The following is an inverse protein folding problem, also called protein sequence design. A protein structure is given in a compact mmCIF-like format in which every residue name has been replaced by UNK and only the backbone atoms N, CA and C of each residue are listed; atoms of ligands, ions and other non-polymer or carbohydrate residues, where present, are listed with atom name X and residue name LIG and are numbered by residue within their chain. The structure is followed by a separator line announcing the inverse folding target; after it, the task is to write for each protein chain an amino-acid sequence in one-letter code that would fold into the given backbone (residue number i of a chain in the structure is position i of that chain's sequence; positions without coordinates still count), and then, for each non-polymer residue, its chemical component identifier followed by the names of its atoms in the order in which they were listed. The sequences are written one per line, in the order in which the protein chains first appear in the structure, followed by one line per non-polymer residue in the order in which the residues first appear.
data_IF_481833154333
#
_entry.id   IF_481833154333
#
_cell.length_a   1.000
_cell.length_b   1.000
_cell.length_c   1.000
_cell.angle_alpha   90.00
_cell.angle_beta   90.00
_cell.angle_gamma   90.00
#
_symmetry.space_group_name_H-M   'P 1'
#
loop_
_entity.id
_entity.type
_entity.pdbx_description
1 polymer ?
#
# COMPACT_ATOMS: atom_id res chain seq x y z
N UNK A 1 -5.66 -11.48 8.79
CA UNK A 1 -5.12 -10.10 7.93
C UNK A 1 -3.53 -9.34 8.62
N UNK A 2 -4.35 -8.61 9.83
CA UNK A 2 -3.16 -7.74 10.18
C UNK A 2 -1.92 -8.42 10.34
N UNK A 3 -1.32 -10.27 10.75
CA UNK A 3 0.00 -10.74 10.45
C UNK A 3 0.40 -10.45 9.14
N UNK A 4 -0.32 -10.78 7.96
CA UNK A 4 0.12 -10.89 6.47
C UNK A 4 0.51 -9.21 6.55
N UNK A 5 0.04 -7.94 6.83
CA UNK A 5 -0.12 -6.91 6.40
C UNK A 5 1.28 -6.23 6.56
N UNK A 6 1.41 -6.44 8.54
CA UNK A 6 2.53 -6.91 9.32
C UNK A 6 4.19 -6.99 8.18
N UNK A 7 3.89 -8.28 7.48
CA UNK A 7 4.99 -9.04 6.84
C UNK A 7 5.03 -8.18 5.57
N UNK A 8 4.05 -7.64 4.94
CA UNK A 8 4.25 -7.26 3.96
C UNK A 8 5.04 -5.76 4.52
N UNK A 9 4.52 -4.76 5.14
CA UNK A 9 5.21 -3.48 5.57
C UNK A 9 6.48 -4.01 6.02
N UNK A 10 7.18 -5.04 6.67
CA UNK A 10 8.23 -5.13 7.19
C UNK A 10 9.21 -5.77 5.66
N UNK A 11 8.73 -6.47 4.62
CA UNK A 11 9.22 -6.55 3.75
C UNK A 11 9.60 -5.47 2.82
N UNK A 12 8.99 -4.58 2.40
CA UNK A 12 8.52 -3.56 1.85
C UNK A 12 9.87 -2.51 2.07
N UNK A 13 10.01 -2.62 3.51
CA UNK A 13 10.89 -1.70 4.18
C UNK A 13 12.28 -1.92 4.17
N UNK A 14 12.36 -3.06 4.47
CA UNK A 14 13.73 -4.44 4.18
C UNK A 14 14.61 -3.39 2.80
N UNK A 15 13.58 -4.19 1.73
CA UNK A 15 13.68 -3.79 0.35
C UNK A 15 13.88 -2.54 -0.32
N UNK A 16 12.79 -1.64 0.25
CA UNK A 16 12.80 -0.04 -0.16
C UNK A 16 13.94 0.79 -1.14
N UNK A 17 15.70 0.32 -0.22
CA UNK A 17 16.83 0.66 -0.47
C UNK A 17 17.10 -0.19 -2.02
N UNK A 18 16.96 -1.25 -2.41
CA UNK A 18 17.12 -1.54 -3.12
C UNK A 18 16.27 -1.34 -4.86
N UNK A 19 15.13 -0.99 -4.75
CA UNK A 19 14.23 -0.12 -5.37
C UNK A 19 14.38 1.38 -5.41
N UNK A 20 15.47 1.93 -4.88
CA UNK A 20 15.59 3.60 -4.78
C UNK A 20 14.84 4.59 -3.99
N UNK A 21 13.48 3.25 -3.39
CA UNK A 21 12.21 4.09 -2.66
C UNK A 21 12.57 4.80 -1.59
N UNK A 22 12.51 5.71 -0.87
CA UNK A 22 12.51 6.23 0.07
C UNK A 22 11.05 5.36 1.48
N UNK A 23 11.73 5.48 2.15
CA UNK A 23 10.94 4.35 3.39
C UNK A 23 9.82 5.45 3.69
N UNK A 24 10.38 6.61 3.89
CA UNK A 24 9.01 7.47 4.42
C UNK A 24 8.35 7.80 3.14
N UNK A 25 8.24 7.38 1.75
CA UNK A 25 7.28 7.69 1.17
C UNK A 25 6.45 6.53 1.04
N UNK A 26 7.20 5.04 1.17
CA UNK A 26 6.22 3.96 1.53
C UNK A 26 5.43 3.58 2.58
N UNK A 27 5.53 4.76 4.02
CA UNK A 27 5.39 5.06 5.36
C UNK A 27 3.70 5.95 5.02
N UNK A 28 4.58 6.85 4.74
CA UNK A 28 3.35 8.30 4.04
C UNK A 28 2.30 7.65 2.92
N UNK A 29 2.90 7.05 2.13
CA UNK A 29 1.31 6.70 0.97
C UNK A 29 0.98 5.17 1.26
N UNK A 30 1.34 4.26 1.74
CA UNK A 30 1.01 3.10 1.27
C UNK A 30 0.10 3.11 2.76
N UNK A 31 0.74 3.42 3.84
CA UNK A 31 0.11 3.40 5.21
C UNK A 31 -1.25 3.88 4.76
N UNK A 32 -1.37 4.90 4.42
CA UNK A 32 -2.48 6.17 4.47
C UNK A 32 -3.70 5.40 3.10
N UNK A 33 -3.18 4.77 1.74
CA UNK A 33 -3.74 4.25 0.67
C UNK A 33 -4.65 2.61 1.05
N UNK A 34 -3.66 1.84 1.97
CA UNK A 34 -3.73 0.36 2.03
C UNK A 34 -3.69 -0.25 3.63
N UNK A 35 -3.06 0.93 3.91
CA UNK A 35 -2.40 -0.15 5.35
C UNK A 35 -1.02 -1.09 5.30
N UNK A 36 -0.60 -0.85 4.10
CA UNK A 36 -0.05 -2.11 3.39
C UNK A 36 -0.64 -3.48 3.51
N UNK A 37 -1.72 -3.75 2.71
CA UNK A 37 -2.84 -4.35 2.47
C UNK A 37 -3.09 -4.71 0.54
N UNK A 38 -2.02 -5.45 0.76
CA UNK A 38 -1.96 -5.92 -1.34
C UNK A 38 -3.43 -5.78 -1.70
N UNK A 39 -4.05 -6.82 -0.96
CA UNK A 39 -5.87 -6.82 -1.31
C UNK A 39 -6.60 -5.93 -1.01
N UNK A 40 -6.41 -4.89 -0.19
CA UNK A 40 -7.25 -3.39 -0.25
C UNK A 40 -8.28 -2.98 -1.37
N UNK A 41 -9.40 -3.18 -1.48
CA UNK A 41 -10.51 -2.40 -2.37
C UNK A 41 -10.58 -1.18 -1.70
N UNK A 42 -10.80 -0.24 -2.47
CA UNK A 42 -11.12 1.07 -2.25
C UNK A 42 -12.48 1.16 -2.25
N UNK A 43 -13.08 2.46 -1.74
CA UNK A 43 -14.51 2.88 -2.34
C UNK A 43 -14.52 3.08 -3.88
N UNK A 44 -16.17 3.40 -4.26
CA UNK A 44 -16.73 3.39 -5.53
C UNK A 44 -16.22 4.96 -5.60
N UNK A 45 -15.46 5.43 -6.80
CA UNK A 45 -15.01 6.55 -6.63
C UNK A 45 -16.12 7.73 -7.16
N UNK A 46 -15.55 8.77 -6.66
CA UNK A 46 -16.93 10.00 -6.62
C UNK A 46 -17.27 10.56 -8.13
N UNK A 47 -16.49 9.92 -8.74
CA UNK A 47 -16.45 9.83 -10.64
C UNK A 47 -17.08 8.97 -11.09
N UNK A 48 -17.35 8.50 -10.49
CA UNK A 48 -18.04 7.00 -11.06
C UNK A 48 -16.72 6.20 -11.60
N UNK A 49 -15.36 6.18 -11.35
CA UNK A 49 -14.55 5.18 -11.66
C UNK A 49 -14.18 3.91 -11.39
N UNK A 50 -13.99 3.17 -12.14
CA UNK A 50 -13.40 1.67 -11.20
C UNK A 50 -12.88 1.73 -9.81
N UNK A 51 -13.18 0.84 -8.91
CA UNK A 51 -12.49 0.80 -7.72
C UNK A 51 -11.12 0.64 -7.29
N UNK A 52 -10.53 1.43 -6.45
CA UNK A 52 -9.17 1.35 -6.68
C UNK A 52 -8.60 0.29 -5.88
N UNK A 53 -7.27 -0.29 -6.38
CA UNK A 53 -6.81 -1.51 -6.15
C UNK A 53 -5.29 -1.92 -5.18
N UNK A 54 -5.70 -2.54 -4.57
CA UNK A 54 -3.61 -2.77 -3.57
C UNK A 54 -3.40 -2.06 -3.23
N UNK A 55 -1.83 -2.31 -3.13
CA UNK A 55 -0.99 -1.64 -2.14
C UNK A 55 -0.78 -0.54 -2.51
N UNK A 56 -0.71 0.33 -4.11
CA UNK A 56 -1.25 2.08 -4.12
C UNK A 56 -2.59 2.43 -4.85
N UNK A 57 -3.50 1.74 -3.72
CA UNK A 57 -4.60 2.30 -4.46
C UNK A 57 -5.00 2.67 -5.70
N UNK A 58 -4.23 2.27 -6.72
CA UNK A 58 -4.07 2.34 -8.27
C UNK A 58 -5.79 2.13 -9.36
#
# INVERSE_FOLDING_TARGET
MARFTKAVKEEAIRNAHRYGVPVSTLLGIWQVESGFDPLALGDLNADNAAYSYGIGQL
#
